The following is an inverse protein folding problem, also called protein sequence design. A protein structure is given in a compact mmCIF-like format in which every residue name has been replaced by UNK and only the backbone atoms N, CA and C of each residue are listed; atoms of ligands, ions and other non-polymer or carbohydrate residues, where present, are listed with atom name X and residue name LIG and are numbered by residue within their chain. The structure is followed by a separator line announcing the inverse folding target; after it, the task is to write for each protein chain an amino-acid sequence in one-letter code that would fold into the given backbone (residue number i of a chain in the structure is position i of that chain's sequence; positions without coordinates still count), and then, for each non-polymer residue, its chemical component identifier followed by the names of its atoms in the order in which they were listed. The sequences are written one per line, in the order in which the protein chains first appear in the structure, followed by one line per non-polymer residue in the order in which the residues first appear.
data_IF_850246700620
#
_entry.id   IF_850246700620
#
_cell.length_a   1.000
_cell.length_b   1.000
_cell.length_c   1.000
_cell.angle_alpha   90.00
_cell.angle_beta   90.00
_cell.angle_gamma   90.00
#
_symmetry.space_group_name_H-M   'P 1'
#
loop_
_entity.id
_entity.type
_entity.pdbx_description
1 polymer ?
#
# COMPACT_ATOMS: atom_id res chain seq x y z
N UNK A 1 1.11 10.04 8.59
CA UNK A 1 0.29 10.00 6.85
C UNK A 1 -0.71 8.73 7.05
N UNK A 2 -1.83 8.88 6.37
CA UNK A 2 -3.02 7.87 6.58
C UNK A 2 -2.40 6.67 5.80
N UNK A 3 -3.11 5.37 6.33
CA UNK A 3 -2.75 4.26 5.58
C UNK A 3 -3.51 3.94 4.20
N UNK A 4 -4.48 4.87 3.54
CA UNK A 4 -5.38 5.03 2.52
C UNK A 4 -3.98 5.31 1.23
N UNK A 5 -3.50 6.42 1.81
CA UNK A 5 -2.19 7.03 1.12
C UNK A 5 -1.19 6.13 0.43
N UNK A 6 -1.13 5.44 1.48
CA UNK A 6 -0.04 4.34 1.96
C UNK A 6 0.08 3.03 0.60
N UNK A 7 -1.37 2.79 0.89
CA UNK A 7 -1.87 1.91 0.03
C UNK A 7 -1.48 2.36 -1.45
N UNK A 8 -1.92 3.61 -1.64
CA UNK A 8 -2.55 4.12 -2.93
C UNK A 8 -1.29 4.49 -3.58
N UNK A 9 0.16 4.97 -2.75
CA UNK A 9 1.66 4.73 -3.51
C UNK A 9 2.41 3.65 -3.57
N UNK A 10 1.93 2.60 -2.88
CA UNK A 10 2.55 0.84 -3.17
C UNK A 10 1.70 0.79 -4.43
N UNK A 11 0.34 0.77 -4.56
CA UNK A 11 0.28 0.32 -5.66
C UNK A 11 0.28 1.11 -7.43
N UNK A 12 0.76 2.29 -7.10
CA UNK A 12 1.45 3.38 -7.92
C UNK A 12 2.96 2.32 -8.71
N UNK A 13 3.30 2.56 -6.89
CA UNK A 13 5.16 2.05 -7.76
C UNK A 13 4.94 0.60 -7.63
N UNK A 14 4.57 -0.64 -7.82
CA UNK A 14 4.07 -1.36 -8.11
C UNK A 14 3.62 -1.77 -9.30
N UNK A 15 3.00 -0.57 -9.99
CA UNK A 15 2.41 -0.72 -11.54
C UNK A 15 3.64 -0.33 -12.23
N UNK A 16 4.45 0.86 -12.17
CA UNK A 16 5.52 1.24 -12.49
C UNK A 16 6.49 0.15 -12.78
N UNK A 17 6.60 -0.52 -11.67
CA UNK A 17 7.56 -1.76 -11.81
C UNK A 17 7.24 -2.58 -12.89
N UNK A 18 6.18 -3.41 -12.96
CA UNK A 18 5.82 -4.30 -13.98
C UNK A 18 5.17 -3.79 -15.12
N UNK A 19 5.15 -2.18 -15.03
CA UNK A 19 5.15 -2.09 -16.23
C UNK A 19 3.49 -1.70 -16.83
N UNK A 20 2.43 -1.63 -15.77
CA UNK A 20 0.88 -1.89 -15.82
C UNK A 20 0.53 -0.30 -15.65
N UNK A 21 -0.48 -0.43 -16.27
CA UNK A 21 -1.59 1.31 -15.57
C UNK A 21 -2.45 0.44 -14.67
N UNK A 22 -1.83 1.74 -13.67
CA UNK A 22 -2.98 2.26 -12.47
C UNK A 22 -3.97 3.13 -12.22
N UNK A 23 -4.97 2.83 -12.60
CA UNK A 23 -6.53 4.45 -12.65
C UNK A 23 -6.89 3.87 -11.47
N UNK A 24 -6.69 3.87 -10.49
CA UNK A 24 -7.64 4.01 -9.31
C UNK A 24 -7.15 5.06 -8.32
N UNK A 25 -8.11 5.92 -8.56
CA UNK A 25 -8.06 7.17 -7.48
C UNK A 25 -7.94 6.94 -5.64
N UNK A 26 -7.36 7.35 -5.45
CA UNK A 26 -8.04 7.16 -3.75
C UNK A 26 -9.39 7.35 -3.02
N UNK A 27 -9.99 8.41 -3.52
CA UNK A 27 -11.53 8.59 -3.69
C UNK A 27 -12.21 7.26 -3.94
N UNK A 28 -11.76 6.66 -5.39
CA UNK A 28 -12.45 5.41 -5.52
C UNK A 28 -11.90 3.71 -4.80
N UNK A 29 -10.83 4.04 -4.01
CA UNK A 29 -10.15 3.15 -2.93
C UNK A 29 -11.17 3.36 -1.62
N UNK A 30 -11.21 4.63 -1.39
CA UNK A 30 -11.92 4.51 0.00
C UNK A 30 -13.38 3.99 0.08
N UNK A 31 -14.18 4.57 -1.60
CA UNK A 31 -15.31 4.24 -1.61
C UNK A 31 -15.75 2.66 -1.34
N UNK A 32 -14.71 1.95 -2.35
CA UNK A 32 -14.55 0.50 -2.17
C UNK A 32 -14.74 0.18 -1.34
N UNK A 33 -13.63 0.72 -0.18
CA UNK A 33 -13.30 -0.35 1.51
C UNK A 33 -14.69 0.16 2.05
N UNK A 34 -14.87 1.09 1.91
CA UNK A 34 -16.50 1.18 3.02
C UNK A 34 -17.76 0.51 2.64
N UNK A 35 -17.40 -0.18 1.23
CA UNK A 35 -18.43 -1.31 0.80
C UNK A 35 -17.72 -2.32 1.36
N UNK A 36 -16.54 -2.95 2.13
CA UNK A 36 -15.96 -3.76 2.85
C UNK A 36 -15.08 -4.83 1.87
N UNK A 37 -14.93 -4.31 0.58
CA UNK A 37 -13.12 -4.47 -0.17
C UNK A 37 -12.40 -4.21 0.62
N UNK A 38 -11.69 -5.72 0.44
CA UNK A 38 -10.39 -5.48 0.78
C UNK A 38 -9.17 -6.10 0.06
N UNK A 39 -9.46 -6.42 -1.00
CA UNK A 39 -8.42 -6.76 -1.75
C UNK A 39 -8.32 -5.49 -2.94
N UNK A 40 -6.95 -4.85 -3.22
CA UNK A 40 -7.21 -3.90 -4.30
C UNK A 40 -6.11 -4.38 -5.45
N UNK A 41 -6.06 -4.37 -6.52
CA UNK A 41 -5.55 -5.26 -7.32
C UNK A 41 -4.29 -6.53 -6.66
N UNK A 42 -5.10 -7.12 -6.38
CA UNK A 42 -4.00 -7.92 -5.87
C UNK A 42 -3.87 -7.77 -4.15
N UNK A 43 -3.39 -6.50 -3.83
CA UNK A 43 -3.39 -6.57 -2.18
C UNK A 43 -3.83 -6.70 -1.47
N UNK A 44 -4.14 -6.90 -0.31
CA UNK A 44 -4.65 -7.90 0.73
C UNK A 44 -4.73 -6.73 1.82
N UNK A 45 -5.49 -6.07 2.06
CA UNK A 45 -5.68 -4.79 3.64
C UNK A 45 -6.07 -5.05 4.57
N UNK A 46 -5.93 -4.86 5.66
CA UNK A 46 -6.70 -4.81 6.77
C UNK A 46 -7.80 -3.86 7.17
N UNK A 47 -8.03 -3.72 8.49
CA UNK A 47 -9.34 -2.99 8.89
C UNK A 47 -9.21 -1.42 9.01
N UNK A 48 -7.58 -1.62 8.69
CA UNK A 48 -7.23 0.08 8.87
C UNK A 48 -6.63 0.54 7.27
N UNK A 49 -6.61 0.03 6.41
CA UNK A 49 -6.39 0.29 4.91
C UNK A 49 -4.64 -0.43 4.51
N UNK A 50 -4.41 -0.90 6.03
CA UNK A 50 -2.60 -1.39 5.89
C UNK A 50 -2.66 -2.52 5.26
N UNK A 51 -1.69 -1.86 3.94
CA UNK A 51 -1.13 -3.62 3.23
C UNK A 51 -0.74 -4.38 3.88
N UNK A 52 -1.36 -5.86 4.19
CA UNK A 52 -0.54 -6.87 4.73
C UNK A 52 0.07 -7.82 3.75
N UNK A 53 -0.27 -7.94 2.37
CA UNK A 53 -0.07 -9.12 1.76
C UNK A 53 -0.26 -9.09 0.15
N UNK A 54 0.74 -9.04 -0.79
CA UNK A 54 0.07 -8.97 -2.09
C UNK A 54 0.58 -10.22 -2.38
N UNK A 55 -0.53 -10.90 -3.29
CA UNK A 55 -1.25 -12.20 -3.83
C UNK A 55 -0.21 -11.61 -5.39
N UNK A 56 -0.36 -10.89 -5.93
CA UNK A 56 0.48 -10.29 -7.31
C UNK A 56 1.56 -9.56 -7.32
N UNK A 57 2.75 -9.86 -5.90
CA UNK A 57 3.84 -9.43 -5.90
C UNK A 57 4.54 -10.03 -7.10
N UNK A 58 5.32 -9.40 -8.06
CA UNK A 58 5.96 -9.40 -9.40
C UNK A 58 7.35 -10.10 -8.39
N UNK A 59 7.20 -11.23 -9.19
CA UNK A 59 8.70 -12.18 -8.90
C UNK A 59 10.48 -12.05 -9.17
N UNK A 60 10.24 -10.89 -9.91
CA UNK A 60 11.34 -10.26 -10.56
C UNK A 60 11.56 -8.79 -8.87
N UNK A 61 10.59 -8.98 -8.76
CA UNK A 61 10.96 -7.56 -7.64
C UNK A 61 10.50 -8.15 -6.88
N UNK A 62 10.61 -9.92 -5.55
CA UNK A 62 10.29 -10.20 -4.74
C UNK A 62 10.72 -9.53 -3.28
N UNK A 63 9.68 -8.88 -2.73
CA UNK A 63 10.08 -7.50 -1.30
C UNK A 63 9.52 -6.36 -1.48
N UNK A 64 8.71 -6.59 -2.67
CA UNK A 64 8.43 -4.72 -3.12
C UNK A 64 7.44 -3.93 -1.76
N UNK A 65 6.72 -4.76 -1.19
CA UNK A 65 5.71 -4.84 -0.42
C UNK A 65 6.79 -3.88 0.71
N UNK A 66 7.41 -5.31 1.67
CA UNK A 66 7.87 -5.19 2.50
C UNK A 66 9.29 -3.90 2.78
N UNK A 67 9.67 -4.15 1.97
CA UNK A 67 10.79 -2.72 1.54
C UNK A 67 10.03 -1.15 1.49
N UNK A 68 8.75 -1.41 0.74
CA UNK A 68 7.84 0.08 1.05
C UNK A 68 7.17 0.52 2.36
N UNK A 69 6.91 -0.76 3.03
CA UNK A 69 6.27 -1.08 4.16
C UNK A 69 7.73 -0.17 4.98
N UNK A 70 9.11 -0.91 5.29
CA UNK A 70 10.14 -0.19 5.59
C UNK A 70 10.80 1.05 5.23
N UNK A 71 10.24 1.50 4.29
CA UNK A 71 10.36 3.05 4.00
C UNK A 71 9.66 3.67 4.28
N UNK A 72 8.21 3.59 4.52
CA UNK A 72 6.85 4.29 4.77
C UNK A 72 7.58 4.21 6.33
N UNK A 73 7.75 3.57 7.42
CA UNK A 73 8.02 3.55 8.29
C UNK A 73 9.33 4.41 8.72
N UNK A 74 10.68 4.12 8.49
CA UNK A 74 11.40 4.90 8.32
C UNK A 74 11.41 6.85 8.41
N UNK A 75 10.17 6.32 7.47
CA UNK A 75 9.82 8.50 6.98
C UNK A 75 8.87 9.21 7.71
N UNK A 76 8.35 8.23 8.45
CA UNK A 76 7.20 8.88 9.54
C UNK A 76 7.63 8.22 10.88
N UNK A 77 8.48 7.69 11.04
CA UNK A 77 9.41 7.45 12.18
C UNK A 77 9.13 8.66 13.29
N UNK A 78 8.68 8.87 13.97
CA UNK A 78 8.69 10.14 15.14
C UNK A 78 9.61 9.12 16.26
N UNK A 79 10.70 9.49 16.93
CA UNK A 79 10.88 8.89 18.41
C UNK A 79 10.22 9.05 19.03
N UNK A 80 10.29 8.87 20.35
CA UNK A 80 9.34 9.11 21.47
C UNK A 80 10.45 9.84 21.98
N UNK A 81 9.96 10.88 22.36
CA UNK A 81 10.82 11.98 23.34
C UNK A 81 10.58 11.68 24.57
N UNK A 82 11.33 10.65 25.09
CA UNK A 82 11.23 10.70 26.90
C UNK A 82 11.33 12.14 27.22
N UNK A 83 10.59 13.15 27.62
CA UNK A 83 10.82 14.05 28.51
C UNK A 83 10.59 14.15 30.08
#
# INVERSE_FOLDING_TARGET
MEFKLLLHEYLIARAEVIGADFNLSLTEIEKLFSLGFRNFAGVQVNEFFFPCWDNDEPITHRGLLNGFICFYISRNYKPIQNS
#
